data_IF_613229722094
#
_entry.id   IF_613229722094
#
_cell.length_a   1.000
_cell.length_b   1.000
_cell.length_c   1.000
_cell.angle_alpha   90.00
_cell.angle_beta   90.00
_cell.angle_gamma   90.00
#
_symmetry.space_group_name_H-M   'P 1'
#
loop_
_entity.id
_entity.type
_entity.pdbx_description
1 polymer ?
#
# COMPACT_ATOMS: atom_id res chain seq x y z
N UNK A 1 21.43 -26.39 -12.40
CA UNK A 1 20.97 -24.85 -12.62
C UNK A 1 20.34 -24.46 -11.43
N UNK A 2 20.61 -23.51 -10.55
CA UNK A 2 20.44 -23.39 -9.38
C UNK A 2 18.08 -23.07 -8.93
N UNK A 3 17.75 -23.78 -8.99
CA UNK A 3 16.31 -23.40 -8.61
C UNK A 3 16.10 -22.19 -7.93
N UNK A 4 15.25 -21.68 -8.14
CA UNK A 4 14.94 -20.52 -7.17
C UNK A 4 14.12 -21.23 -5.87
N UNK A 5 14.26 -20.65 -4.83
CA UNK A 5 13.68 -21.07 -3.38
C UNK A 5 11.94 -20.66 -3.66
N UNK A 6 11.12 -21.55 -2.82
CA UNK A 6 9.88 -21.31 -2.67
C UNK A 6 10.06 -20.22 -1.64
N UNK A 7 9.09 -19.11 -2.07
CA UNK A 7 8.86 -17.67 -0.83
C UNK A 7 8.55 -18.31 0.32
N UNK A 8 9.47 -17.67 0.97
CA UNK A 8 9.59 -18.13 2.56
C UNK A 8 7.93 -17.48 3.11
N UNK A 9 7.04 -18.80 3.58
CA UNK A 9 6.10 -18.24 4.02
C UNK A 9 6.26 -17.07 5.04
N UNK A 10 5.12 -16.44 4.86
CA UNK A 10 5.18 -15.02 5.90
C UNK A 10 4.70 -15.94 7.58
N UNK A 11 6.26 -15.56 8.29
CA UNK A 11 6.47 -15.66 9.69
C UNK A 11 4.66 -16.28 9.95
N UNK A 12 3.56 -17.50 10.79
CA UNK A 12 2.99 -17.53 11.00
C UNK A 12 2.80 -16.71 12.41
N UNK A 13 2.45 -15.98 12.19
CA UNK A 13 1.85 -14.65 13.54
C UNK A 13 0.93 -15.11 13.84
N UNK A 14 0.90 -15.97 15.29
CA UNK A 14 -0.35 -16.29 16.02
C UNK A 14 -1.00 -15.09 16.06
N UNK A 15 -2.44 -15.16 16.46
CA UNK A 15 -3.40 -14.18 16.81
C UNK A 15 -3.16 -13.82 18.48
N UNK A 16 -2.08 -13.49 18.25
CA UNK A 16 -1.12 -12.37 19.31
C UNK A 16 -1.76 -10.74 18.75
N UNK A 17 -2.26 -9.69 19.80
CA UNK A 17 -2.77 -8.67 19.23
C UNK A 17 -1.59 -7.87 18.68
N UNK A 18 -1.25 -7.96 17.14
CA UNK A 18 0.44 -7.42 16.76
C UNK A 18 -0.17 -5.91 16.40
N UNK A 19 0.55 -5.37 17.73
CA UNK A 19 0.35 -3.71 17.38
C UNK A 19 1.30 -3.44 16.18
N UNK A 20 0.38 -2.71 15.11
CA UNK A 20 1.09 -2.00 13.78
C UNK A 20 2.20 -1.64 13.79
N UNK A 21 3.14 -2.15 13.23
CA UNK A 21 3.82 -1.24 12.85
C UNK A 21 5.43 -1.25 14.44
N UNK A 22 5.27 -2.22 14.87
CA UNK A 22 5.52 -3.07 15.91
C UNK A 22 7.16 -3.11 15.07
N UNK A 23 7.21 -4.20 13.81
CA UNK A 23 8.45 -4.24 12.67
C UNK A 23 8.27 -3.74 11.81
N UNK A 24 9.73 -2.57 11.40
CA UNK A 24 8.69 -1.85 10.27
C UNK A 24 10.12 -1.67 8.84
N UNK A 25 10.05 -1.86 8.20
CA UNK A 25 10.98 -1.46 7.34
C UNK A 25 10.94 -0.17 6.56
N UNK A 26 11.80 0.41 6.76
CA UNK A 26 12.04 2.06 5.72
C UNK A 26 12.78 2.55 4.62
N UNK A 27 12.41 3.21 4.00
CA UNK A 27 12.96 2.80 2.29
C UNK A 27 13.13 4.59 2.23
N UNK A 28 13.53 5.09 1.00
CA UNK A 28 13.00 6.73 0.38
C UNK A 28 12.57 6.35 -0.84
N UNK A 29 11.88 7.10 -1.23
CA UNK A 29 11.70 7.56 -2.86
C UNK A 29 12.00 8.88 -3.08
N UNK A 30 12.34 9.13 -4.40
CA UNK A 30 12.25 10.49 -4.92
C UNK A 30 13.63 10.67 -6.03
N UNK A 31 14.29 11.72 -5.89
CA UNK A 31 13.71 13.19 -5.68
C UNK A 31 12.36 13.69 -6.56
N UNK A 32 11.96 14.14 -6.02
CA UNK A 32 10.41 15.05 -6.82
C UNK A 32 10.90 16.58 -6.84
N UNK A 33 10.58 17.25 -7.46
CA UNK A 33 10.98 18.62 -7.45
C UNK A 33 9.80 19.54 -6.78
N UNK A 34 9.81 20.23 -6.28
CA UNK A 34 8.59 21.36 -5.56
C UNK A 34 8.72 22.54 -5.73
N UNK A 35 7.77 23.52 -5.50
CA UNK A 35 7.99 24.70 -5.70
C UNK A 35 8.07 24.97 -4.10
N UNK A 36 8.99 26.24 -3.60
CA UNK A 36 9.40 26.63 -2.36
C UNK A 36 8.12 27.07 -1.56
N UNK A 37 7.51 28.00 -3.04
CA UNK A 37 5.84 28.58 -2.78
C UNK A 37 5.71 29.44 -4.12
N UNK A 38 4.52 30.03 -3.91
CA UNK A 38 3.41 30.17 -5.06
C UNK A 38 4.07 31.70 -5.90
N UNK A 39 4.86 31.56 -6.36
CA UNK A 39 5.07 32.90 -7.35
C UNK A 39 6.00 32.83 -8.60
N UNK A 40 5.52 33.66 -9.95
CA UNK A 40 6.04 33.62 -11.05
C UNK A 40 7.84 33.74 -10.23
N UNK A 41 8.68 32.26 -10.94
CA UNK A 41 10.11 32.59 -11.02
C UNK A 41 10.31 32.29 -9.73
N UNK A 42 9.31 31.12 -8.77
CA UNK A 42 9.77 30.56 -7.68
C UNK A 42 10.69 29.10 -8.00
N UNK A 43 11.94 29.15 -7.11
CA UNK A 43 12.34 28.09 -7.68
C UNK A 43 12.47 26.78 -6.79
N UNK A 44 12.93 25.20 -7.70
CA UNK A 44 12.47 24.06 -7.25
C UNK A 44 13.11 23.64 -5.98
N UNK A 45 12.68 22.93 -5.39
CA UNK A 45 13.93 22.20 -4.39
C UNK A 45 13.72 20.78 -4.43
N UNK A 46 14.45 19.99 -3.93
CA UNK A 46 14.42 18.24 -4.12
C UNK A 46 13.46 18.20 -2.86
N UNK A 47 12.95 17.30 -2.68
CA UNK A 47 12.00 16.35 -1.88
C UNK A 47 11.89 14.93 -1.91
N UNK A 48 11.66 14.32 -0.82
CA UNK A 48 11.83 12.74 -0.99
C UNK A 48 10.94 12.38 0.06
N UNK A 49 10.40 11.07 -0.01
CA UNK A 49 9.20 10.24 0.84
C UNK A 49 10.10 9.79 1.63
N UNK A 50 9.96 9.30 2.59
CA UNK A 50 10.40 8.12 4.10
C UNK A 50 9.11 7.72 3.81
N UNK A 51 9.52 6.45 3.64
CA UNK A 51 8.00 4.93 3.55
C UNK A 51 8.75 4.51 4.54
N UNK A 52 6.99 4.04 5.74
CA UNK A 52 7.35 3.03 6.70
C UNK A 52 6.81 1.93 6.35
N UNK A 53 6.91 0.53 6.46
CA UNK A 53 6.14 -0.44 6.28
C UNK A 53 6.11 -1.50 7.28
N UNK A 54 4.77 -1.67 7.49
CA UNK A 54 4.89 -2.61 9.13
C UNK A 54 4.89 -3.82 8.08
N UNK A 55 5.86 -4.72 8.93
CA UNK A 55 6.05 -6.28 8.28
C UNK A 55 4.70 -7.26 8.86
N UNK A 56 4.30 -6.71 10.14
CA UNK A 56 2.64 -7.45 10.21
C UNK A 56 1.61 -7.36 9.58
N UNK A 57 1.03 -6.82 9.23
CA UNK A 57 -0.38 -6.03 8.78
C UNK A 57 0.18 -5.19 7.51
N UNK A 58 0.97 -4.94 7.32
CA UNK A 58 1.35 -4.64 5.87
C UNK A 58 1.43 -3.06 5.63
N UNK A 59 1.07 -2.66 6.44
CA UNK A 59 0.00 -1.11 6.60
C UNK A 59 1.47 -0.37 5.96
N UNK A 60 1.35 0.71 5.31
CA UNK A 60 2.74 1.56 4.69
C UNK A 60 2.18 2.81 5.90
N UNK A 61 3.33 3.67 5.91
CA UNK A 61 3.54 5.21 6.10
C UNK A 61 3.96 5.96 5.59
N UNK A 62 3.93 6.91 5.37
CA UNK A 62 4.45 8.21 4.28
C UNK A 62 4.87 9.38 5.13
N UNK A 63 5.83 10.03 4.74
CA UNK A 63 6.05 11.16 5.60
C UNK A 63 7.12 11.86 4.12
N UNK A 64 6.48 13.19 3.67
CA UNK A 64 7.37 13.92 3.08
C UNK A 64 8.65 14.57 3.88
N UNK A 65 9.97 14.63 3.14
CA UNK A 65 10.94 14.99 4.03
C UNK A 65 12.02 16.09 2.65
N UNK A 66 12.69 17.53 2.94
CA UNK A 66 13.53 18.36 2.11
C UNK A 66 14.39 17.50 1.67
N UNK A 67 15.29 16.28 2.42
CA UNK A 67 16.32 16.09 1.98
C UNK A 67 16.72 14.81 2.88
N UNK A 68 18.03 13.95 2.15
CA UNK A 68 18.11 12.85 2.18
C UNK A 68 19.59 13.12 3.90
N UNK A 69 19.12 13.49 5.24
CA UNK A 69 20.03 13.61 6.00
C UNK A 69 19.08 12.74 6.96
N UNK A 70 20.18 12.58 8.14
CA UNK A 70 20.17 11.99 9.42
C UNK A 70 19.19 12.96 9.99
N UNK A 71 18.84 13.90 10.01
CA UNK A 71 17.74 15.07 10.67
C UNK A 71 16.81 14.95 10.54
N UNK A 72 16.35 14.57 8.84
CA UNK A 72 15.12 14.95 8.62
C UNK A 72 14.41 13.66 8.38
N UNK A 73 15.42 12.32 8.53
CA UNK A 73 14.96 10.89 8.77
C UNK A 73 14.40 10.98 9.56
N UNK A 74 15.44 11.36 11.05
CA UNK A 74 15.04 11.45 12.75
C UNK A 74 13.61 12.14 12.70
N UNK A 75 13.21 13.69 11.86
CA UNK A 75 11.47 14.10 11.75
C UNK A 75 10.96 13.12 11.16
N UNK A 76 10.99 12.51 10.18
CA UNK A 76 10.24 11.65 9.63
C UNK A 76 9.47 10.19 11.07
N UNK A 77 10.95 9.96 11.17
CA UNK A 77 10.65 8.59 12.26
C UNK A 77 9.78 9.78 13.51
N UNK A 78 9.84 10.34 13.90
CA UNK A 78 9.06 11.13 14.94
C UNK A 78 7.69 11.11 14.76
N UNK A 79 7.48 12.02 13.52
CA UNK A 79 5.79 12.07 13.44
C UNK A 79 4.90 10.79 12.81
N UNK A 80 5.56 9.94 12.51
CA UNK A 80 5.60 8.67 12.34
C UNK A 80 5.05 8.00 13.54
N UNK A 81 6.03 7.39 14.63
CA UNK A 81 5.92 7.48 16.05
C UNK A 81 4.77 8.29 16.76
N UNK A 82 4.89 9.16 16.69
CA UNK A 82 3.85 10.19 17.27
C UNK A 82 2.66 10.15 16.42
N UNK A 83 1.84 9.14 15.27
CA UNK A 83 1.01 8.76 14.65
C UNK A 83 0.69 7.29 14.70
N UNK A 84 1.39 6.69 14.41
CA UNK A 84 1.50 5.00 14.65
C UNK A 84 1.99 4.15 15.83
N UNK A 85 2.45 4.88 16.72
CA UNK A 85 3.14 4.49 18.31
C UNK A 85 4.50 4.40 17.57
N UNK A 86 5.25 3.68 19.20
CA UNK A 86 5.89 3.56 19.12
C UNK A 86 6.71 1.66 18.18
N UNK A 87 7.93 1.53 17.27
CA UNK A 87 8.61 0.56 17.01
C UNK A 87 9.47 -0.36 17.95
N UNK A 88 9.34 -1.19 17.65
CA UNK A 88 10.16 -2.54 18.46
C UNK A 88 11.46 -2.81 17.54
N UNK A 89 11.48 -2.97 16.22
CA UNK A 89 12.47 -3.38 14.90
C UNK A 89 12.28 -2.33 14.13
N UNK A 90 13.48 -1.49 13.62
CA UNK A 90 13.49 -0.90 12.20
C UNK A 90 14.59 -1.83 11.41
N UNK A 91 14.13 -1.86 10.26
CA UNK A 91 14.98 -2.17 9.18
C UNK A 91 15.22 -1.50 8.16
N UNK A 92 16.60 -1.52 7.78
CA UNK A 92 16.46 -0.05 6.67
C UNK A 92 18.42 -1.07 5.43
N UNK A 93 18.33 -0.29 4.64
CA UNK A 93 19.29 -0.28 3.69
C UNK A 93 20.92 0.35 4.56
N UNK A 94 21.88 0.24 4.11
CA UNK A 94 23.35 0.80 4.90
C UNK A 94 23.52 2.15 4.35
N UNK A 95 22.11 3.00 3.54
CA UNK A 95 22.02 4.63 3.38
C UNK A 95 23.02 5.54 4.44
N UNK A 96 23.70 6.37 4.37
CA UNK A 96 24.47 7.23 5.57
C UNK A 96 23.22 7.70 6.63
N UNK A 97 22.32 8.17 5.90
CA UNK A 97 21.73 8.80 6.47
C UNK A 97 20.66 7.63 7.48
N UNK A 98 20.10 6.63 7.19
CA UNK A 98 19.78 5.80 8.52
C UNK A 98 21.35 5.38 9.34
N UNK A 99 22.27 5.18 8.80
CA UNK A 99 23.50 4.95 9.68
C UNK A 99 23.78 6.07 10.84
N UNK A 100 23.52 7.14 10.38
CA UNK A 100 23.68 8.87 11.16
C UNK A 100 22.38 8.93 12.03
N UNK A 101 21.49 8.57 11.37
CA UNK A 101 20.26 8.35 12.38
C UNK A 101 20.28 7.32 13.53
N UNK A 102 20.38 6.18 13.16
CA UNK A 102 20.46 5.12 13.95
C UNK A 102 21.63 5.21 15.17
N UNK A 103 22.38 5.77 14.73
CA UNK A 103 23.92 6.56 15.91
C UNK A 103 23.23 7.64 16.59
N UNK A 104 22.00 8.04 16.22
CA UNK A 104 22.20 9.55 16.86
C UNK A 104 20.74 8.61 17.71
N UNK A 105 20.04 8.21 17.55
CA UNK A 105 19.17 7.28 18.41
C UNK A 105 19.29 6.73 19.31
N UNK A 106 20.52 5.90 19.09
CA UNK A 106 21.24 4.57 20.13
C UNK A 106 21.84 5.81 20.91
N UNK A 107 22.47 6.89 20.96
CA UNK A 107 23.01 8.29 21.47
C UNK A 107 21.85 8.71 22.74
N UNK A 108 20.62 8.91 22.26
CA UNK A 108 19.14 9.22 22.70
C UNK A 108 18.76 8.34 23.81
N UNK A 109 18.67 7.45 23.32
CA UNK A 109 18.02 5.83 24.42
C UNK A 109 19.00 5.94 25.26
N UNK A 110 20.13 6.07 25.09
CA UNK A 110 21.37 5.37 26.41
C UNK A 110 21.54 6.72 27.29
N UNK A 111 21.06 7.80 26.36
CA UNK A 111 21.21 8.94 27.71
C UNK A 111 19.95 9.21 28.64
N UNK A 112 18.39 8.30 27.76
CA UNK A 112 17.53 8.39 28.52
C UNK A 112 17.26 7.36 29.76
N UNK A 113 18.44 6.22 29.81
CA UNK A 113 18.45 5.02 30.57
C UNK A 113 16.73 4.01 30.07
N UNK A 114 16.19 4.63 29.34
CA UNK A 114 15.25 3.92 28.64
C UNK A 114 15.39 2.35 28.61
N UNK A 115 14.95 1.25 28.89
CA UNK A 115 15.11 -0.36 29.21
C UNK A 115 14.26 -0.73 27.81
N UNK A 116 12.69 -0.43 27.24
CA UNK A 116 12.51 -0.73 26.24
C UNK A 116 13.40 0.40 24.86
N UNK A 117 14.45 -0.58 24.00
CA UNK A 117 15.28 0.07 22.99
C UNK A 117 14.80 -0.57 21.69
N UNK A 118 14.61 0.37 20.83
CA UNK A 118 14.28 0.19 19.55
C UNK A 118 15.78 -0.32 19.17
N UNK A 119 15.49 -1.36 18.63
CA UNK A 119 16.12 -2.57 17.84
C UNK A 119 16.73 -1.90 16.17
N UNK A 120 17.91 -1.22 15.71
CA UNK A 120 17.81 -1.09 14.57
C UNK A 120 18.68 -2.29 13.86
N UNK A 121 18.07 -2.87 12.85
CA UNK A 121 18.41 -3.82 11.51
C UNK A 121 18.93 -3.31 10.51
N UNK A 122 20.39 -3.98 10.23
CA UNK A 122 20.53 -3.21 8.64
C UNK A 122 20.83 -4.03 7.65
N UNK A 123 20.35 -4.47 6.25
CA UNK A 123 20.39 -5.10 5.27
C UNK A 123 22.07 -5.24 4.91
N UNK A 124 22.04 -6.87 4.38
CA UNK A 124 23.23 -6.85 4.55
C UNK A 124 23.62 -6.40 2.56
N UNK A 125 24.55 -5.91 2.98
CA UNK A 125 25.03 -5.33 1.01
C UNK A 125 24.74 -6.15 -0.15
N UNK A 126 24.73 -7.65 -0.04
CA UNK A 126 24.29 -8.30 -0.45
C UNK A 126 22.95 -9.05 -0.85
N UNK A 127 22.42 -9.12 0.06
CA UNK A 127 21.33 -10.00 0.73
C UNK A 127 20.11 -9.12 0.28
N UNK A 128 19.63 -8.59 -0.38
CA UNK A 128 18.62 -8.18 -0.67
C UNK A 128 17.22 -9.02 -0.25
N UNK A 129 16.98 -9.99 -0.44
CA UNK A 129 16.10 -11.49 -0.63
C UNK A 129 15.66 -11.38 0.54
N UNK A 130 16.35 -11.15 1.91
CA UNK A 130 15.51 -11.05 3.21
C UNK A 130 14.50 -9.58 3.28
N UNK A 131 14.21 -8.96 2.19
CA UNK A 131 13.14 -8.00 2.34
C UNK A 131 12.28 -7.86 1.20
N UNK A 132 12.26 -9.03 0.43
CA UNK A 132 11.73 -9.10 -1.09
C UNK A 132 10.57 -8.86 -1.33
N UNK A 133 9.05 -8.85 -0.55
CA UNK A 133 7.97 -8.65 -0.67
C UNK A 133 7.42 -7.67 0.11
N UNK A 134 8.23 -6.61 0.98
CA UNK A 134 8.27 -5.14 1.07
C UNK A 134 9.00 -4.22 0.08
N UNK A 135 10.47 -4.78 -0.01
CA UNK A 135 10.67 -4.18 -1.14
C UNK A 135 9.94 -3.79 -2.56
N UNK A 136 9.92 -5.08 -3.06
CA UNK A 136 8.84 -5.24 -3.87
C UNK A 136 7.87 -4.09 -4.07
N UNK A 137 6.98 -4.10 -2.90
CA UNK A 137 6.00 -2.97 -3.00
C UNK A 137 6.54 -1.57 -2.67
N UNK A 138 7.58 -1.46 -1.79
CA UNK A 138 7.71 0.04 -1.72
C UNK A 138 8.21 0.24 -3.43
N UNK A 139 8.79 -0.62 -4.46
CA UNK A 139 9.30 -0.02 -5.37
C UNK A 139 8.32 0.38 -6.43
N UNK A 140 6.91 -0.68 -6.09
CA UNK A 140 5.84 0.12 -7.47
C UNK A 140 5.39 0.82 -6.28
N UNK A 141 5.00 1.19 -5.19
CA UNK A 141 4.24 2.58 -4.86
C UNK A 141 5.59 3.83 -5.40
N UNK A 142 6.55 3.88 -5.04
CA UNK A 142 7.43 4.68 -5.42
C UNK A 142 7.12 4.85 -6.85
N UNK A 143 7.24 4.29 -7.83
CA UNK A 143 7.17 4.28 -9.66
C UNK A 143 5.54 4.62 -9.71
N UNK A 144 4.52 4.43 -9.00
CA UNK A 144 2.88 4.83 -9.20
C UNK A 144 3.51 6.61 -8.80
N UNK A 145 3.76 6.61 -7.44
CA UNK A 145 3.86 8.43 -7.36
C UNK A 145 4.59 8.80 -8.05
N UNK A 146 5.33 8.68 -8.74
CA UNK A 146 6.61 9.54 -9.87
C UNK A 146 5.65 9.75 -11.07
N UNK A 147 5.07 8.42 -11.08
CA UNK A 147 4.24 8.35 -12.71
C UNK A 147 2.88 9.44 -12.85
N UNK A 148 2.40 9.38 -11.31
CA UNK A 148 0.90 10.13 -11.26
C UNK A 148 1.82 12.02 -11.57
N UNK A 149 2.38 11.93 -10.86
CA UNK A 149 2.85 13.68 -10.41
C UNK A 149 3.31 13.91 -11.99
N UNK A 150 4.48 13.07 -12.57
CA UNK A 150 4.72 13.60 -13.96
C UNK A 150 6.06 15.04 -13.50
N UNK A 151 5.87 16.21 -14.37
CA UNK A 151 6.74 17.33 -13.97
C UNK A 151 5.03 18.21 -13.44
N UNK A 152 4.29 17.84 -12.94
CA UNK A 152 4.08 18.85 -12.21
C UNK A 152 4.74 19.27 -10.77
N UNK A 153 4.87 20.26 -10.76
CA UNK A 153 5.16 21.12 -9.85
C UNK A 153 4.41 21.56 -8.26
N UNK A 154 4.29 21.10 -7.16
CA UNK A 154 3.53 21.06 -6.07
C UNK A 154 3.99 21.84 -5.45
N UNK A 155 3.64 22.42 -3.95
CA UNK A 155 4.13 23.23 -2.95
C UNK A 155 4.33 21.80 -2.19
N UNK A 156 5.15 22.03 -1.00
CA UNK A 156 5.32 20.99 -0.08
C UNK A 156 3.96 20.94 0.53
N UNK A 157 3.39 21.74 0.58
CA UNK A 157 1.45 21.45 1.49
C UNK A 157 0.37 20.35 0.35
N UNK A 158 0.71 21.11 -0.75
CA UNK A 158 0.24 20.50 -1.53
C UNK A 158 0.31 19.27 -1.54
N UNK A 159 1.67 18.61 -2.02
CA UNK A 159 2.27 17.26 -2.38
C UNK A 159 2.42 16.31 -0.87
N UNK A 160 2.34 17.07 0.28
CA UNK A 160 2.15 16.24 1.78
C UNK A 160 0.75 16.16 1.89
N UNK A 161 -0.53 16.63 1.41
CA UNK A 161 -1.81 16.49 1.21
C UNK A 161 -1.84 15.29 0.21
N UNK A 162 -1.47 15.35 -1.12
CA UNK A 162 -1.60 14.32 -1.78
C UNK A 162 -0.79 12.83 -1.39
N UNK A 163 0.23 12.88 -0.52
CA UNK A 163 0.73 11.97 0.43
C UNK A 163 0.17 11.34 1.45
N UNK A 164 -1.31 12.04 2.22
CA UNK A 164 -1.39 10.82 2.55
C UNK A 164 -2.87 10.78 2.40
N UNK A 165 -3.48 11.48 1.16
CA UNK A 165 -4.31 10.53 0.04
C UNK A 165 -4.10 9.58 -0.04
N UNK A 166 -2.59 9.40 -0.61
CA UNK A 166 -2.09 7.97 -1.19
C UNK A 166 -2.19 7.07 -0.30
N UNK A 167 -1.55 7.22 1.05
CA UNK A 167 -1.35 6.73 2.24
C UNK A 167 -2.92 6.02 2.58
N UNK A 168 -3.95 6.90 2.51
CA UNK A 168 -4.89 6.25 2.79
C UNK A 168 -5.65 4.81 1.20
N UNK A 169 -5.33 5.43 0.13
CA UNK A 169 -5.80 4.60 -0.84
C UNK A 169 -4.89 3.46 -0.78
N UNK A 170 -3.64 3.17 -0.37
CA UNK A 170 -2.20 2.10 -0.41
C UNK A 170 -3.39 1.09 0.76
N UNK A 171 -3.68 1.84 2.00
CA UNK A 171 -3.98 1.38 3.05
C UNK A 171 -5.19 0.89 2.90
N UNK A 172 -5.83 0.98 1.84
CA UNK A 172 -7.84 0.45 1.69
C UNK A 172 -7.45 -1.15 0.87
N UNK A 173 -6.72 -1.50 0.67
CA UNK A 173 -6.29 -2.65 -0.46
C UNK A 173 -7.28 -3.73 0.17
N UNK A 174 -7.85 -4.47 0.09
CA UNK A 174 -8.60 -5.80 0.18
C UNK A 174 -7.63 -6.80 0.51
N UNK A 175 -7.05 -7.42 2.23
CA UNK A 175 -6.04 -8.65 1.91
C UNK A 175 -6.44 -9.95 1.87
N UNK A 176 -7.98 -9.95 2.64
CA UNK A 176 -8.78 -11.57 2.52
C UNK A 176 -10.12 -10.77 2.95
N UNK A 177 -11.00 -12.24 2.91
CA UNK A 177 -12.46 -12.10 3.54
C UNK A 177 -12.33 -11.79 4.99
N UNK A 178 -13.40 -11.21 5.57
CA UNK A 178 -13.52 -10.85 7.08
C UNK A 178 -14.25 -12.11 7.72
N UNK A 179 -15.52 -12.70 6.86
CA UNK A 179 -16.63 -13.46 7.99
C UNK A 179 -16.47 -14.38 6.77
N UNK A 180 -17.12 -15.51 7.32
CA UNK A 180 -17.40 -16.85 6.21
C UNK A 180 -18.96 -16.61 6.00
N UNK A 181 -19.73 -15.88 6.67
CA UNK A 181 -21.05 -15.37 6.49
C UNK A 181 -21.21 -15.39 5.01
N UNK A 182 -22.46 -16.26 3.97
CA UNK A 182 -22.67 -15.92 2.81
C UNK A 182 -23.17 -14.30 2.64
N UNK A 183 -23.51 -13.80 3.58
CA UNK A 183 -24.30 -12.89 3.45
C UNK A 183 -23.18 -11.71 3.46
N UNK A 184 -22.19 -11.68 4.17
CA UNK A 184 -20.92 -10.63 4.82
C UNK A 184 -20.05 -10.40 3.25
N UNK A 185 -20.26 -9.45 2.70
CA UNK A 185 -18.50 -8.90 1.98
C UNK A 185 -17.85 -8.56 2.52
N UNK A 186 -17.39 -8.16 3.83
CA UNK A 186 -16.66 -7.14 4.53
C UNK A 186 -14.82 -8.14 4.15
N UNK A 187 -14.11 -7.17 4.14
CA UNK A 187 -13.06 -7.31 4.04
C UNK A 187 -11.63 -6.86 4.39
N UNK A 188 -10.82 -7.42 4.81
CA UNK A 188 -9.73 -6.70 5.84
C UNK A 188 -8.73 -5.89 5.55
N UNK A 189 -8.23 -4.93 5.76
CA UNK A 189 -7.61 -4.03 4.69
C UNK A 189 -6.18 -3.59 5.49
N UNK A 190 -5.34 -2.92 5.69
CA UNK A 190 -4.27 -2.75 6.19
C UNK A 190 -4.83 -1.58 7.47
N UNK A 191 -5.99 -0.79 6.20
CA UNK A 191 -6.61 0.58 7.33
C UNK A 191 -7.65 -0.08 8.81
N UNK A 192 -8.10 -1.04 8.08
CA UNK A 192 -8.86 -1.68 9.56
C UNK A 192 -7.80 -1.66 10.95
N UNK A 193 -6.38 -2.14 10.98
CA UNK A 193 -5.73 -2.44 11.57
C UNK A 193 -5.26 -0.33 12.05
N UNK A 194 -5.44 0.65 11.48
CA UNK A 194 -4.67 1.37 11.88
C UNK A 194 -5.94 2.26 12.20
N UNK A 195 -7.24 2.31 12.03
CA UNK A 195 -8.31 2.72 12.33
C UNK A 195 -9.49 2.64 13.15
N UNK A 196 -9.33 1.07 12.85
CA UNK A 196 -10.74 0.63 13.41
C UNK A 196 -11.66 -0.02 12.18
N UNK A 197 -11.40 0.79 11.51
CA UNK A 197 -12.71 1.03 10.59
C UNK A 197 -12.45 0.81 9.41
N UNK A 198 -12.82 0.61 8.21
CA UNK A 198 -12.55 1.09 6.63
C UNK A 198 -12.19 2.42 6.44
N UNK A 199 -11.17 2.37 5.65
CA UNK A 199 -10.82 3.89 5.33
C UNK A 199 -11.67 4.38 4.15
N UNK A 200 -11.93 5.88 4.19
CA UNK A 200 -13.33 5.99 3.27
C UNK A 200 -12.99 7.66 2.81
N UNK A 201 -12.83 8.06 1.48
CA UNK A 201 -12.68 9.17 1.12
C UNK A 201 -13.90 10.00 0.98
N UNK A 202 -13.35 11.51 1.51
CA UNK A 202 -14.47 12.21 1.24
C UNK A 202 -14.98 12.30 -0.07
N UNK A 203 -16.06 12.91 -0.55
CA UNK A 203 -16.62 12.57 -1.80
C UNK A 203 -15.57 13.70 -2.73
N UNK A 204 -15.66 13.64 -3.93
CA UNK A 204 -15.04 14.06 -4.78
C UNK A 204 -15.35 14.20 -6.23
N UNK A 205 -15.62 15.53 -6.99
CA UNK A 205 -15.77 15.82 -8.75
C UNK A 205 -14.93 14.59 -9.40
N UNK A 206 -16.00 14.17 -10.04
CA UNK A 206 -14.84 13.34 -11.43
C UNK A 206 -14.33 14.34 -12.09
N UNK A 207 -13.06 14.21 -12.17
CA UNK A 207 -11.76 15.04 -12.80
C UNK A 207 -11.15 14.69 -13.93
N UNK A 208 -11.75 13.73 -14.29
CA UNK A 208 -11.02 12.01 -15.27
C UNK A 208 -10.75 13.11 -16.64
N UNK A 209 -11.57 13.46 -17.45
CA UNK A 209 -12.05 14.17 -18.52
C UNK A 209 -11.21 15.24 -18.44
N UNK A 210 -10.97 15.81 -17.49
CA UNK A 210 -10.27 17.84 -17.30
C UNK A 210 -9.06 17.71 -17.63
N UNK A 211 -8.89 18.65 -18.70
CA UNK A 211 -7.30 18.90 -18.77
C UNK A 211 -6.54 19.65 -17.77
N UNK A 212 -5.41 18.96 -17.53
CA UNK A 212 -4.45 19.27 -16.27
C UNK A 212 -4.72 21.13 -16.23
N UNK A 213 -3.96 21.93 -17.29
CA UNK A 213 -3.89 23.00 -17.40
C UNK A 213 -5.30 23.70 -17.19
N UNK A 214 -6.42 23.22 -16.97
CA UNK A 214 -7.84 24.10 -17.07
C UNK A 214 -8.28 23.82 -15.12
N UNK A 215 -7.67 22.67 -14.65
CA UNK A 215 -7.80 22.57 -13.11
C UNK A 215 -7.29 23.95 -12.25
N UNK A 216 -7.91 24.26 -10.92
CA UNK A 216 -7.74 24.74 -9.43
C UNK A 216 -6.31 24.03 -9.14
N UNK A 217 -5.61 24.90 -8.26
CA UNK A 217 -4.71 23.92 -7.55
C UNK A 217 -5.30 22.86 -6.61
N UNK A 218 -6.61 23.09 -6.47
CA UNK A 218 -7.37 21.95 -5.20
C UNK A 218 -7.49 20.94 -6.54
N UNK A 219 -8.14 21.30 -7.42
CA UNK A 219 -8.83 20.10 -8.50
C UNK A 219 -7.61 19.46 -8.77
N UNK A 220 -6.29 19.62 -9.19
CA UNK A 220 -4.93 19.25 -9.63
C UNK A 220 -5.00 18.30 -8.30
N UNK A 221 -4.96 18.53 -7.17
CA UNK A 221 -4.53 17.96 -6.15
C UNK A 221 -5.63 16.49 -6.35
N UNK A 222 -6.69 16.73 -6.48
CA UNK A 222 -8.17 15.93 -6.36
C UNK A 222 -7.83 14.84 -7.63
N UNK A 223 -7.15 15.70 -8.91
CA UNK A 223 -7.00 14.77 -9.98
C UNK A 223 -6.11 13.91 -10.28
N UNK A 224 -4.60 13.91 -9.25
CA UNK A 224 -3.54 13.45 -9.07
C UNK A 224 -4.35 12.41 -8.34
N UNK A 225 -4.88 12.38 -6.88
CA UNK A 225 -5.52 11.42 -6.35
C UNK A 225 -6.43 10.09 -6.95
N UNK A 226 -6.98 10.83 -7.62
CA UNK A 226 -7.90 9.89 -8.69
C UNK A 226 -6.77 8.88 -9.79
N UNK A 227 -5.41 9.84 -10.01
CA UNK A 227 -4.93 8.94 -11.42
C UNK A 227 -4.29 7.88 -10.75
N UNK A 228 -3.79 8.41 -9.26
CA UNK A 228 -2.80 7.35 -8.38
C UNK A 228 -3.93 6.02 -8.54
N UNK A 229 -5.29 6.86 -7.67
CA UNK A 229 -6.23 4.99 -7.33
C UNK A 229 -6.36 4.94 -8.60
N UNK A 230 -6.82 4.65 -9.76
CA UNK A 230 -7.41 4.49 -11.01
C UNK A 230 -6.00 3.54 -11.81
N UNK A 231 -4.68 4.20 -11.79
CA UNK A 231 -3.77 3.03 -11.86
C UNK A 231 -3.15 1.91 -10.97
N UNK A 232 -3.03 2.37 -9.72
CA UNK A 232 -2.97 1.43 -8.86
C UNK A 232 -3.44 0.22 -8.23
N UNK A 233 -4.91 0.59 -8.21
CA UNK A 233 -5.25 -0.48 -8.09
C UNK A 233 -6.09 -1.60 -9.05
N UNK A 234 -5.75 -0.95 -10.43
CA UNK A 234 -5.50 -1.76 -12.11
C UNK A 234 -4.39 -2.64 -11.57
N UNK A 235 -3.00 -2.11 -11.09
CA UNK A 235 -2.00 -2.88 -10.95
C UNK A 235 -2.08 -4.15 -9.80
N UNK A 236 -2.72 -3.70 -8.46
CA UNK A 236 -2.80 -4.34 -7.50
C UNK A 236 -3.71 -5.67 -7.95
N UNK A 237 -5.02 -5.44 -8.62
CA UNK A 237 -5.90 -6.33 -9.03
C UNK A 237 -5.02 -7.51 -9.98
N UNK A 238 -4.13 -6.76 -10.89
CA UNK A 238 -2.78 -7.46 -11.66
C UNK A 238 -1.84 -8.61 -10.61
N UNK A 239 -1.50 -7.85 -9.51
CA UNK A 239 -0.38 -8.75 -8.87
C UNK A 239 -1.67 -10.06 -8.29
N UNK A 240 -2.99 -9.98 -7.57
CA UNK A 240 -3.35 -10.86 -7.51
C UNK A 240 -3.98 -11.93 -8.17
N UNK A 241 -3.53 -11.53 -9.46
CA UNK A 241 -4.41 -12.72 -10.80
C UNK A 241 -2.78 -13.06 -11.01
N UNK A 242 -2.01 -12.79 -11.27
CA UNK A 242 -0.71 -12.43 -11.39
C UNK A 242 -0.42 -13.98 -10.14
N UNK A 243 -0.23 -13.91 -8.70
CA UNK A 243 -0.29 -14.49 -7.80
C UNK A 243 -0.91 -15.97 -7.88
N UNK A 244 -2.41 -16.07 -7.91
CA UNK A 244 -2.68 -17.21 -8.72
C UNK A 244 -3.30 -17.95 -9.58
N UNK A 245 -1.98 -17.77 -10.37
CA UNK A 245 -1.75 -18.54 -11.14
C UNK A 245 -0.47 -18.92 -11.44
N UNK A 246 0.94 -18.81 -10.56
CA UNK A 246 1.91 -19.44 -10.31
C UNK A 246 1.66 -20.91 -9.21
N UNK A 247 0.96 -20.54 -8.23
CA UNK A 247 0.35 -21.57 -7.60
C UNK A 247 -0.17 -22.58 -8.19
N UNK A 248 0.13 -23.49 -9.36
CA UNK A 248 -0.69 -24.75 -9.75
C UNK A 248 -1.84 -23.55 -10.90
N UNK A 249 -2.25 -24.87 -11.75
CA UNK A 249 -2.97 -24.45 -13.35
C UNK A 249 -4.52 -23.81 -12.63
N UNK A 250 -4.37 -22.39 -12.20
CA UNK A 250 -5.46 -21.56 -12.15
C UNK A 250 -6.05 -22.00 -10.79
N UNK A 251 -5.96 -21.79 -9.33
CA UNK A 251 -6.71 -21.84 -8.42
C UNK A 251 -8.21 -21.63 -8.65
N UNK A 252 -9.00 -22.78 -8.66
CA UNK A 252 -10.29 -23.05 -9.18
C UNK A 252 -11.36 -21.95 -8.64
N UNK A 253 -11.72 -21.14 -9.18
CA UNK A 253 -12.85 -20.11 -8.77
C UNK A 253 -14.09 -21.09 -8.08
N UNK A 254 -13.96 -21.07 -6.62
CA UNK A 254 -14.96 -22.04 -6.06
C UNK A 254 -16.15 -21.31 -5.75
N UNK A 255 -17.48 -21.90 -5.64
CA UNK A 255 -18.47 -21.34 -4.87
C UNK A 255 -18.55 -20.77 -3.43
N UNK A 256 -19.11 -19.56 -2.97
CA UNK A 256 -18.79 -18.83 -2.10
C UNK A 256 -17.19 -17.80 -2.02
N UNK A 257 -16.64 -18.10 -2.92
CA UNK A 257 -15.38 -17.40 -3.15
C UNK A 257 -15.74 -15.77 -2.77
N UNK A 258 -15.32 -15.05 -2.15
CA UNK A 258 -14.98 -13.61 -1.97
C UNK A 258 -14.06 -12.95 -2.99
N UNK A 259 -14.74 -12.47 -3.82
CA UNK A 259 -14.00 -11.89 -5.09
C UNK A 259 -13.92 -10.19 -5.74
N UNK A 260 -12.52 -9.73 -5.76
CA UNK A 260 -12.48 -8.13 -6.44
C UNK A 260 -13.39 -7.98 -7.91
N UNK A 261 -14.23 -7.19 -7.98
CA UNK A 261 -13.92 -7.20 -9.55
C UNK A 261 -14.27 -5.91 -10.24
N UNK A 262 -13.38 -5.88 -11.16
CA UNK A 262 -12.52 -5.28 -12.41
C UNK A 262 -13.62 -3.81 -12.71
N UNK A 263 -13.82 -3.37 -11.89
CA UNK A 263 -14.26 -1.72 -12.45
C UNK A 263 -13.69 -0.32 -12.24
N UNK A 264 -13.56 0.07 -13.52
CA UNK A 264 -12.11 1.17 -14.10
C UNK A 264 -13.11 2.53 -13.71
N UNK A 265 -14.35 2.41 -13.54
CA UNK A 265 -14.91 3.66 -12.86
C UNK A 265 -15.28 3.76 -11.57
N UNK A 266 -14.28 3.17 -10.95
CA UNK A 266 -14.68 3.49 -9.31
C UNK A 266 -13.85 4.65 -8.77
N UNK A 267 -14.80 5.36 -7.63
CA UNK A 267 -13.52 6.48 -6.99
C UNK A 267 -12.34 6.02 -6.00
N UNK A 268 -11.71 6.66 -5.78
CA UNK A 268 -10.89 6.48 -4.87
C UNK A 268 -11.27 6.00 -3.41
N UNK A 269 -10.63 4.24 -2.73
CA UNK A 269 -11.15 4.17 -1.66
C UNK A 269 -12.64 3.16 -2.13
N UNK A 270 -12.55 3.08 -2.86
CA UNK A 270 -13.82 2.20 -3.22
C UNK A 270 -13.36 1.11 -4.09
N UNK A 271 -13.83 -0.38 -3.45
CA UNK A 271 -13.62 -1.39 -4.18
C UNK A 271 -14.67 -2.18 -4.24
N UNK A 272 -14.79 -2.65 -5.33
CA UNK A 272 -16.11 -3.29 -6.12
C UNK A 272 -15.94 -4.74 -5.63
N UNK A 273 -16.68 -5.39 -4.82
CA UNK A 273 -16.68 -7.01 -3.85
C UNK A 273 -17.82 -7.65 -4.48
N UNK A 274 -17.35 -8.97 -4.64
CA UNK A 274 -18.61 -9.84 -4.84
C UNK A 274 -18.26 -11.39 -4.39
N UNK A 275 -19.42 -11.97 -4.23
CA UNK A 275 -19.42 -13.19 -3.58
C UNK A 275 -20.03 -14.37 -4.86
N UNK A 276 -18.92 -15.32 -4.95
CA UNK A 276 -19.37 -16.41 -6.16
C UNK A 276 -20.78 -17.16 -5.74
N UNK A 277 -21.72 -16.95 -6.45
CA UNK A 277 -23.06 -17.86 -6.49
C UNK A 277 -23.00 -19.19 -7.05
N UNK A 278 -22.57 -19.06 -8.38
CA UNK A 278 -22.37 -20.04 -9.03
C UNK A 278 -21.44 -20.02 -10.56
N UNK A 279 -21.40 -21.13 -10.54
CA UNK A 279 -19.86 -21.21 -11.47
C UNK A 279 -20.34 -21.76 -13.00
N UNK A 280 -20.02 -21.51 -14.44
CA UNK A 280 -21.26 -21.71 -15.44
C UNK A 280 -19.50 -22.04 -16.53
N UNK A 281 -19.39 -23.65 -16.52
CA UNK A 281 -18.66 -24.20 -17.35
C UNK A 281 -18.81 -24.09 -18.50
N UNK A 282 -17.58 -23.80 -19.16
CA UNK A 282 -18.12 -24.44 -21.16
C UNK A 282 -18.20 -25.69 -21.37
N UNK A 283 -18.46 -25.94 -22.12
CA UNK A 283 -18.61 -27.38 -22.92
C UNK A 283 -17.13 -28.49 -22.95
N UNK A 284 -16.30 -27.45 -22.73
CA UNK A 284 -14.64 -28.34 -22.29
C UNK A 284 -14.21 -28.01 -20.68
N UNK A 285 -15.70 -28.47 -20.15
CA UNK A 285 -15.65 -28.04 -18.71
C UNK A 285 -14.69 -26.60 -17.64
N UNK A 286 -14.10 -25.71 -18.62
CA UNK A 286 -13.73 -24.84 -18.06
C UNK A 286 -14.61 -23.64 -17.67
N UNK A 287 -14.42 -22.92 -16.52
CA UNK A 287 -14.88 -21.90 -15.95
C UNK A 287 -14.76 -20.33 -16.62
N UNK A 288 -15.08 -20.18 -17.32
CA UNK A 288 -15.18 -19.03 -18.01
C UNK A 288 -15.77 -17.67 -17.46
N UNK A 289 -17.65 -18.02 -17.06
CA UNK A 289 -18.23 -17.07 -16.76
C UNK A 289 -18.50 -17.18 -14.94
N UNK A 290 -18.97 -17.04 -14.07
CA UNK A 290 -19.87 -17.05 -12.70
C UNK A 290 -20.15 -15.85 -12.37
N UNK A 291 -21.38 -16.47 -12.03
CA UNK A 291 -22.83 -15.56 -11.46
C UNK A 291 -22.13 -14.42 -9.69
N UNK A 292 -22.22 -13.16 -9.87
CA UNK A 292 -21.72 -13.00 -7.98
C UNK A 292 -22.59 -11.99 -7.43
N UNK A 293 -22.59 -12.22 -6.07
CA UNK A 293 -23.90 -11.73 -5.46
C UNK A 293 -22.91 -10.45 -5.11
N UNK A 294 -23.42 -9.14 -5.11
CA UNK A 294 -23.00 -7.95 -4.80
C UNK A 294 -23.56 -7.06 -3.92
N UNK A 295 -23.12 -6.01 -3.16
CA UNK A 295 -24.23 -5.11 -2.74
C UNK A 295 -24.89 -4.51 -3.44
N UNK A 296 -25.10 -4.11 -4.57
CA UNK A 296 -25.95 -3.69 -5.64
C UNK A 296 -26.65 -5.00 -6.34
N UNK A 297 -27.02 -5.56 -5.67
CA UNK A 297 -27.81 -7.08 -6.52
C UNK A 297 -26.60 -8.04 -6.94
N UNK A 298 -27.37 -8.68 -8.12
CA UNK A 298 -26.88 -10.04 -8.60
C UNK A 298 -26.20 -10.04 -9.93
N UNK A 299 -25.25 -10.21 -10.40
CA UNK A 299 -24.53 -10.24 -11.83
C UNK A 299 -23.46 -10.95 -12.25
N UNK A 300 -23.79 -11.26 -13.61
CA UNK A 300 -22.85 -12.15 -14.33
C UNK A 300 -21.61 -11.47 -14.84
N UNK A 301 -20.24 -12.38 -14.57
CA UNK A 301 -19.42 -11.50 -15.17
C UNK A 301 -18.18 -12.44 -16.12
N UNK A 302 -17.24 -12.28 -16.77
CA UNK A 302 -16.22 -13.17 -17.01
C UNK A 302 -15.12 -13.06 -15.86
N UNK A 303 -14.87 -14.39 -15.62
CA UNK A 303 -13.82 -14.85 -14.78
C UNK A 303 -12.49 -14.17 -15.21
N UNK A 304 -12.33 -13.19 -16.15
CA UNK A 304 -10.88 -12.37 -16.92
C UNK A 304 -10.92 -11.29 -16.13
N UNK A 305 -12.69 -11.01 -15.83
CA UNK A 305 -12.81 -9.48 -14.92
C UNK A 305 -12.90 -9.54 -13.16
N UNK A 306 -12.45 -10.67 -12.66
CA UNK A 306 -12.38 -10.94 -11.40
C UNK A 306 -11.08 -11.85 -10.54
N UNK A 307 -10.79 -10.39 -9.52
CA UNK A 307 -9.72 -11.40 -8.68
C UNK A 307 -10.10 -12.37 -7.65
N UNK A 308 -9.52 -13.61 -7.18
CA UNK A 308 -10.26 -14.07 -5.91
C UNK A 308 -9.37 -13.75 -4.95
N UNK A 309 -9.83 -13.18 -3.40
CA UNK A 309 -9.31 -12.77 -2.36
C UNK A 309 -8.48 -14.18 -2.06
N UNK A 310 -7.63 -14.42 -1.33
CA UNK A 310 -6.79 -15.14 -0.88
C UNK A 310 -7.59 -15.43 0.60
N UNK A 311 -8.43 -16.67 0.45
CA UNK A 311 -8.63 -17.10 2.18
C UNK A 311 -7.69 -16.72 3.22
N UNK A 312 -8.38 -16.46 4.26
CA UNK A 312 -7.24 -16.45 5.20
C UNK A 312 -7.66 -17.58 6.24
N UNK A 313 -6.75 -18.27 6.08
CA UNK A 313 -7.22 -19.94 6.83
C UNK A 313 -6.57 -19.44 8.07
N UNK A 314 -7.50 -19.89 8.92
CA UNK A 314 -8.08 -20.40 9.82
C UNK A 314 -7.32 -21.58 10.00
N UNK A 315 -5.72 -21.85 10.90
CA UNK A 315 -5.23 -23.25 11.02
C UNK A 315 -6.20 -23.14 12.62
N UNK A 316 -7.17 -24.67 12.03
CA UNK A 316 -7.79 -25.36 13.71
C UNK A 316 -6.74 -26.07 14.04
#
# INVERSE_FOLDING_TARGET
>A
MPQPPIMGDIPAVRLSQVKPFSEVGCDYGGPFSLLRYRARGAKSCKAYICLFVCMATKALHLELVSDLSSETFLGAMRRFISRRGRCNHIYSDCGTNFVGASRELINMLKSAAEQEQISWHFNPPSAPHFGGLWEARIKSVKTHIKRVIGDQLLTYEEFYTLLVQIEAVLNSRPLCPQSSDPNDLSVLTPGHFLTLEPLNAPPEDDLSGIKLNHLSRWQLISRLHQSFWSRWSKEYLQTLLQRAKWNESTIPIEINSVVLIKDDNLTPLKWSIGRVLEIHPGHDRVTRVVTLKTAKGILKRPVTKICPLPYCKSQN
#
